data_IF_779064392592
#
_entry.id   IF_779064392592
#
_cell.length_a   1.000
_cell.length_b   1.000
_cell.length_c   1.000
_cell.angle_alpha   90.00
_cell.angle_beta   90.00
_cell.angle_gamma   90.00
#
_symmetry.space_group_name_H-M   'P 1'
#
loop_
_entity.id
_entity.type
_entity.pdbx_description
1 polymer ?
#
# COMPACT_ATOMS: atom_id res chain seq x y z
N UNK A 1 -20.67 63.51 -26.68
CA UNK A 1 -20.27 61.99 -27.57
C UNK A 1 -19.11 61.95 -27.31
N UNK A 2 -18.55 60.85 -26.63
CA UNK A 2 -17.69 60.17 -26.50
C UNK A 2 -17.83 58.27 -26.51
N UNK A 3 -17.13 57.87 -27.30
CA UNK A 3 -17.62 56.28 -27.78
C UNK A 3 -16.60 55.57 -26.69
N UNK A 4 -17.86 54.51 -26.79
CA UNK A 4 -17.80 53.18 -25.82
C UNK A 4 -17.18 52.59 -26.43
N UNK A 5 -16.08 51.54 -26.63
CA UNK A 5 -15.49 50.42 -27.29
C UNK A 5 -15.88 49.50 -25.87
N UNK A 6 -16.95 48.77 -27.33
CA UNK A 6 -17.30 47.40 -26.63
C UNK A 6 -15.62 46.41 -26.63
N UNK A 7 -15.33 45.48 -25.75
CA UNK A 7 -14.30 44.34 -26.05
C UNK A 7 -15.35 43.23 -25.33
N UNK A 8 -15.62 42.35 -26.21
CA UNK A 8 -16.32 41.25 -25.78
C UNK A 8 -14.88 40.27 -25.49
N UNK A 9 -15.63 39.23 -24.15
CA UNK A 9 -15.00 38.84 -23.12
C UNK A 9 -15.66 37.57 -22.48
N UNK A 10 -16.10 36.83 -23.66
CA UNK A 10 -17.07 35.62 -23.02
C UNK A 10 -15.57 34.77 -23.03
N UNK A 11 -15.60 33.66 -21.98
CA UNK A 11 -15.34 32.74 -21.41
C UNK A 11 -14.94 31.83 -20.23
N UNK A 12 -15.83 30.99 -19.76
CA UNK A 12 -15.79 29.78 -18.19
C UNK A 12 -15.98 31.00 -17.32
N UNK A 13 -17.10 30.66 -16.66
CA UNK A 13 -17.34 30.64 -15.33
C UNK A 13 -18.35 29.53 -15.39
N UNK A 14 -17.66 28.46 -15.00
CA UNK A 14 -18.46 26.93 -14.25
C UNK A 14 -18.41 26.82 -12.76
N UNK A 15 -18.45 26.77 -11.69
CA UNK A 15 -18.61 26.18 -11.18
C UNK A 15 -17.84 25.33 -10.30
N UNK A 16 -17.30 25.69 -9.73
CA UNK A 16 -16.24 24.91 -8.79
C UNK A 16 -16.70 24.86 -7.31
N UNK A 17 -17.77 24.30 -6.48
CA UNK A 17 -18.16 24.59 -5.15
C UNK A 17 -17.16 24.10 -4.29
N UNK A 18 -16.48 24.99 -3.39
CA UNK A 18 -15.39 25.01 -2.29
C UNK A 18 -16.29 24.49 -0.74
N UNK A 19 -16.17 23.39 0.13
CA UNK A 19 -16.39 22.38 1.52
C UNK A 19 -16.12 23.25 2.16
N UNK A 20 -17.08 23.28 3.17
CA UNK A 20 -16.35 24.05 4.50
C UNK A 20 -14.91 23.69 5.43
N UNK A 21 -14.46 23.17 4.46
CA UNK A 21 -13.32 22.34 5.11
C UNK A 21 -12.04 22.14 3.69
N UNK A 22 -12.39 23.10 2.41
CA UNK A 22 -11.33 23.41 1.75
C UNK A 22 -10.52 22.11 1.27
N UNK A 23 -11.29 21.35 0.84
CA UNK A 23 -11.04 19.76 -0.17
C UNK A 23 -11.42 20.20 -1.27
N UNK A 24 -10.62 20.07 -2.56
CA UNK A 24 -11.34 20.39 -3.95
C UNK A 24 -11.57 18.85 -3.91
N UNK A 25 -13.29 19.46 -4.80
CA UNK A 25 -14.14 18.62 -5.13
C UNK A 25 -13.68 18.25 -6.73
N UNK A 26 -12.47 17.00 -6.53
CA UNK A 26 -12.44 16.21 -8.21
C UNK A 26 -13.49 15.43 -8.12
N UNK A 27 -14.24 15.18 -8.67
CA UNK A 27 -15.57 14.08 -9.40
C UNK A 27 -14.04 12.81 -9.71
N UNK A 28 -14.27 11.84 -8.87
CA UNK A 28 -13.46 10.51 -9.39
C UNK A 28 -14.33 10.26 -10.45
N UNK A 29 -13.11 10.27 -11.93
CA UNK A 29 -13.43 9.57 -12.87
C UNK A 29 -13.25 8.09 -12.27
N UNK A 30 -14.18 7.21 -12.29
CA UNK A 30 -14.35 5.89 -11.75
C UNK A 30 -12.61 4.56 -12.06
N UNK A 31 -12.07 4.84 -11.14
CA UNK A 31 -10.33 4.93 -11.76
C UNK A 31 -10.76 3.30 -11.44
N UNK A 32 -10.36 2.87 -12.69
CA UNK A 32 -10.54 1.70 -13.52
C UNK A 32 -9.95 0.23 -12.72
N UNK A 33 -10.98 -0.26 -11.98
CA UNK A 33 -11.06 -1.96 -11.03
C UNK A 33 -9.62 -2.28 -10.87
N UNK A 34 -8.91 -1.49 -9.45
CA UNK A 34 -7.60 -2.05 -8.75
C UNK A 34 -7.20 -3.15 -8.90
N UNK A 35 -7.84 -3.98 -8.63
CA UNK A 35 -8.34 -5.76 -8.75
C UNK A 35 -7.58 -6.13 -10.14
N UNK A 36 -8.47 -5.65 -10.99
CA UNK A 36 -7.99 -5.80 -12.45
C UNK A 36 -6.12 -5.41 -12.50
N UNK A 37 -6.17 -4.02 -12.41
CA UNK A 37 -5.06 -3.82 -12.41
C UNK A 37 -4.11 -4.60 -11.79
N UNK A 38 -4.26 -5.35 -10.67
CA UNK A 38 -2.93 -6.32 -10.00
C UNK A 38 -3.01 -7.57 -10.64
N UNK A 39 -3.78 -8.02 -11.24
CA UNK A 39 -4.12 -9.12 -11.66
C UNK A 39 -3.07 -9.21 -12.86
N UNK A 40 -3.48 -8.22 -13.66
CA UNK A 40 -2.87 -7.61 -14.90
C UNK A 40 -1.56 -7.65 -14.86
N UNK A 41 -0.93 -6.90 -13.57
CA UNK A 41 0.63 -6.69 -13.46
C UNK A 41 1.11 -7.95 -13.12
N UNK A 42 0.09 -8.82 -12.48
CA UNK A 42 1.03 -10.20 -11.70
C UNK A 42 1.13 -10.47 -13.81
N UNK A 43 0.80 -10.78 -14.16
CA UNK A 43 0.09 -11.60 -15.38
C UNK A 43 1.20 -11.46 -16.32
N UNK A 44 1.69 -9.95 -16.71
CA UNK A 44 2.07 -9.05 -17.29
C UNK A 44 3.69 -9.53 -17.05
N UNK A 45 4.42 -9.63 -15.54
CA UNK A 45 5.32 -9.39 -14.83
C UNK A 45 5.99 -10.97 -15.14
N UNK A 46 4.82 -12.34 -14.81
CA UNK A 46 4.84 -13.48 -15.42
C UNK A 46 5.04 -13.91 -16.51
N UNK A 47 4.81 -13.60 -17.39
CA UNK A 47 4.65 -13.85 -19.07
C UNK A 47 6.22 -13.79 -19.43
N UNK A 48 6.94 -15.09 -19.18
CA UNK A 48 8.49 -14.87 -20.21
C UNK A 48 8.23 -14.19 -21.34
N UNK A 49 6.89 -13.81 -22.25
CA UNK A 49 7.04 -13.03 -23.76
C UNK A 49 7.35 -11.61 -23.33
N UNK A 50 6.90 -11.26 -21.77
CA UNK A 50 6.83 -9.82 -21.47
C UNK A 50 7.83 -9.32 -20.75
N UNK A 51 8.98 -10.56 -20.55
CA UNK A 51 10.39 -10.27 -19.14
C UNK A 51 10.73 -8.96 -19.28
N UNK A 52 10.91 -8.60 -20.58
CA UNK A 52 11.97 -7.38 -20.56
C UNK A 52 11.41 -6.19 -21.13
N UNK A 53 9.83 -6.25 -21.04
CA UNK A 53 8.96 -4.89 -21.41
C UNK A 53 8.62 -4.31 -19.70
N UNK A 54 10.24 -3.52 -19.23
CA UNK A 54 10.51 -2.49 -18.34
C UNK A 54 9.67 -1.96 -18.30
N UNK A 55 9.67 -0.83 -19.55
CA UNK A 55 8.60 0.50 -19.57
C UNK A 55 6.83 0.02 -19.10
N UNK A 56 6.67 -1.03 -19.66
CA UNK A 56 5.12 -1.41 -19.35
C UNK A 56 4.89 -1.69 -18.39
N UNK A 57 5.98 -3.07 -17.54
CA UNK A 57 6.19 -2.76 -16.04
C UNK A 57 5.61 -2.11 -15.27
N UNK A 58 6.94 -1.19 -15.30
CA UNK A 58 6.63 -0.06 -14.72
C UNK A 58 5.48 1.30 -14.93
N UNK A 59 5.10 1.23 -15.75
CA UNK A 59 4.12 2.21 -16.15
C UNK A 59 2.24 1.44 -15.39
N UNK A 60 2.93 0.07 -15.82
CA UNK A 60 1.68 -0.41 -14.43
C UNK A 60 1.46 -0.45 -12.97
N UNK A 61 2.67 -0.58 -12.92
CA UNK A 61 2.70 -0.22 -10.98
C UNK A 61 2.71 0.87 -11.00
N UNK A 62 3.21 1.96 -11.52
CA UNK A 62 2.83 3.51 -11.13
C UNK A 62 1.37 3.57 -10.97
N UNK A 63 0.52 3.01 -11.80
CA UNK A 63 -0.57 3.54 -12.12
C UNK A 63 -1.60 2.71 -10.84
N UNK A 64 -0.85 0.96 -10.47
CA UNK A 64 -1.26 0.90 -9.08
C UNK A 64 -0.92 1.64 -8.11
N UNK A 65 0.33 2.02 -7.93
CA UNK A 65 0.32 3.12 -6.84
C UNK A 65 0.04 3.97 -6.77
N UNK A 66 -0.58 5.24 -8.20
CA UNK A 66 -1.13 6.21 -8.23
C UNK A 66 -2.92 5.69 -7.41
N UNK A 67 -3.57 4.90 -8.01
CA UNK A 67 -4.71 4.09 -7.57
C UNK A 67 -4.91 4.02 -6.48
N UNK A 68 -3.92 3.69 -5.95
CA UNK A 68 -3.98 2.64 -3.92
C UNK A 68 -3.13 3.85 -3.19
N UNK A 69 -3.13 5.26 -3.52
CA UNK A 69 -2.41 6.20 -2.32
C UNK A 69 -2.92 6.36 -1.67
N UNK A 70 -4.53 6.07 -0.96
CA UNK A 70 -5.17 6.27 0.01
C UNK A 70 -4.62 4.27 1.36
N UNK A 71 -4.01 3.26 0.39
CA UNK A 71 -4.11 1.97 0.36
C UNK A 71 -4.60 1.19 -0.04
N UNK A 72 -4.87 -0.49 0.46
CA UNK A 72 -5.35 -1.29 -0.70
C UNK A 72 -6.49 -2.07 0.00
N UNK A 73 -7.37 -2.32 -0.80
CA UNK A 73 -9.12 -2.49 -0.18
C UNK A 73 -8.56 -3.88 -0.22
N UNK A 74 -9.36 -4.36 1.30
CA UNK A 74 -9.63 -5.77 1.65
C UNK A 74 -9.48 -6.98 0.58
N UNK A 75 -10.63 -6.80 -0.52
CA UNK A 75 -10.68 -7.18 -1.36
C UNK A 75 -9.66 -8.22 -2.68
N UNK A 76 -8.35 -6.78 -2.15
CA UNK A 76 -7.58 -7.44 -3.62
C UNK A 76 -6.54 -7.43 -2.86
N UNK A 77 -6.45 -7.99 -1.39
CA UNK A 77 -4.84 -8.39 -0.84
C UNK A 77 -3.91 -9.82 -1.30
N UNK A 78 -4.57 -10.76 -1.85
CA UNK A 78 -4.95 -12.07 -2.12
C UNK A 78 -3.57 -11.46 -3.61
N UNK A 79 -4.08 -10.12 -4.85
CA UNK A 79 -3.83 -10.06 -5.88
C UNK A 79 -2.31 -8.96 -5.89
N UNK A 80 -2.64 -7.96 -4.83
CA UNK A 80 -1.51 -7.43 -3.70
C UNK A 80 -0.44 -7.93 -3.37
N UNK A 81 -0.63 -9.21 -2.76
CA UNK A 81 0.44 -9.88 -2.42
C UNK A 81 1.20 -11.10 -3.49
N UNK A 82 0.59 -11.67 -4.56
CA UNK A 82 1.01 -12.35 -5.62
C UNK A 82 1.87 -11.25 -6.42
N UNK A 83 1.92 -10.12 -6.61
CA UNK A 83 2.48 -8.86 -7.18
C UNK A 83 4.09 -8.57 -6.19
N UNK A 84 3.77 -8.52 -4.91
CA UNK A 84 4.54 -8.17 -4.29
C UNK A 84 5.60 -9.18 -4.02
N UNK A 85 5.40 -10.45 -4.35
CA UNK A 85 6.09 -11.38 -3.95
C UNK A 85 6.92 -11.95 -5.68
N UNK A 86 6.04 -11.59 -6.51
CA UNK A 86 6.91 -11.56 -7.80
C UNK A 86 7.46 -10.55 -7.84
N UNK A 87 7.36 -9.38 -7.67
CA UNK A 87 8.69 -7.91 -7.72
C UNK A 87 9.13 -8.08 -6.85
N UNK A 88 9.60 -9.07 -5.88
CA UNK A 88 10.50 -9.58 -5.11
C UNK A 88 11.79 -10.73 -5.59
N UNK A 89 11.00 -11.67 -6.32
CA UNK A 89 11.69 -12.56 -7.16
C UNK A 89 12.51 -11.93 -7.92
N UNK A 90 11.49 -10.99 -8.68
CA UNK A 90 12.22 -10.34 -9.74
C UNK A 90 13.47 -9.24 -9.47
N UNK A 91 13.34 -8.87 -8.22
CA UNK A 91 14.27 -7.97 -7.67
C UNK A 91 15.67 -8.72 -7.24
N UNK A 92 15.67 -9.83 -6.88
CA UNK A 92 16.75 -10.78 -6.71
C UNK A 92 17.77 -10.93 -8.36
N UNK A 93 16.81 -10.91 -9.20
CA UNK A 93 17.65 -10.92 -11.06
C UNK A 93 18.07 -9.82 -11.49
N UNK A 94 17.01 -8.73 -11.24
CA UNK A 94 16.72 -7.34 -11.62
C UNK A 94 16.52 -6.65 -10.86
N UNK A 95 17.10 -6.16 -9.94
CA UNK A 95 16.92 -4.95 -8.69
C UNK A 95 17.00 -3.83 -9.46
N UNK A 96 17.97 -3.63 -10.48
CA UNK A 96 17.44 -1.76 -11.05
C UNK A 96 16.65 -1.67 -11.63
N UNK A 97 15.41 -2.35 -12.16
CA UNK A 97 14.24 -2.35 -12.73
C UNK A 97 13.06 -2.43 -11.34
N UNK A 98 13.40 -3.31 -10.64
CA UNK A 98 12.06 -3.79 -9.70
C UNK A 98 12.68 -2.99 -8.16
N UNK A 99 13.38 -2.86 -7.89
CA UNK A 99 13.73 -2.48 -6.40
C UNK A 99 12.92 -1.18 -5.79
N UNK A 100 13.07 -0.07 -6.70
CA UNK A 100 12.14 1.50 -6.47
C UNK A 100 10.71 0.93 -6.10
N UNK A 101 9.94 0.08 -7.00
CA UNK A 101 8.73 -0.19 -7.21
C UNK A 101 8.24 -0.71 -6.51
N UNK A 102 9.39 -2.14 -5.99
CA UNK A 102 8.88 -2.66 -4.57
C UNK A 102 8.93 -2.10 -3.53
N UNK A 103 9.71 -1.19 -3.49
CA UNK A 103 9.58 -0.23 -2.02
C UNK A 103 8.95 0.65 -1.76
N UNK A 104 8.21 0.89 -2.63
CA UNK A 104 6.89 1.81 -2.66
C UNK A 104 6.03 0.70 -2.83
N UNK A 105 5.71 -0.25 -3.08
CA UNK A 105 4.59 -0.76 -3.34
C UNK A 105 4.02 -1.40 -1.38
N UNK A 106 5.34 -1.81 -1.00
CA UNK A 106 5.63 -2.19 0.82
C UNK A 106 5.59 -0.91 1.13
N UNK A 107 5.68 0.12 0.64
CA UNK A 107 5.72 1.28 1.40
C UNK A 107 3.78 2.07 2.00
N UNK A 108 3.33 1.93 0.93
CA UNK A 108 1.49 1.50 1.21
C UNK A 108 1.11 0.51 2.05
N UNK A 109 1.47 -0.58 2.28
CA UNK A 109 1.46 -1.07 3.24
C UNK A 109 1.26 -0.83 5.13
N UNK A 110 1.97 0.46 4.84
CA UNK A 110 1.82 0.93 6.34
C UNK A 110 0.18 1.65 6.46
N UNK A 111 -0.84 1.93 5.33
CA UNK A 111 -2.08 2.40 5.89
C UNK A 111 -2.66 0.83 5.87
N UNK A 112 -3.75 1.42 7.24
CA UNK A 112 -4.85 0.21 7.14
C UNK A 112 -5.39 0.12 5.69
N UNK A 113 -6.12 -1.08 5.75
CA UNK A 113 -6.63 -1.69 4.72
C UNK A 113 -8.08 -0.66 4.20
N UNK A 114 -8.60 -0.96 3.25
CA UNK A 114 -10.09 -0.15 3.15
C UNK A 114 -11.18 -1.13 3.31
N UNK A 115 -12.38 -1.18 3.59
CA UNK A 115 -13.11 -1.60 3.27
C UNK A 115 -14.61 -0.97 2.81
N UNK A 116 -15.54 -1.41 2.61
CA UNK A 116 -16.81 -0.69 1.70
C UNK A 116 -17.54 -0.92 2.91
N UNK A 117 -18.00 -2.08 3.99
CA UNK A 117 -19.10 -2.19 4.77
C UNK A 117 -18.33 -2.62 6.06
N UNK A 118 -18.59 -2.20 6.73
CA UNK A 118 -18.54 -2.86 8.47
C UNK A 118 -18.03 -4.46 8.80
N UNK A 119 -19.05 -5.28 8.30
CA UNK A 119 -19.11 -6.36 7.57
C UNK A 119 -17.56 -7.35 7.04
N UNK A 120 -16.46 -6.33 6.52
CA UNK A 120 -15.68 -6.48 5.15
C UNK A 120 -14.48 -7.03 6.74
N UNK A 121 -14.28 -6.58 7.59
CA UNK A 121 -13.34 -6.93 8.49
C UNK A 121 -13.83 -8.19 8.89
N UNK A 122 -14.61 -8.68 9.42
CA UNK A 122 -15.13 -10.30 9.74
C UNK A 122 -14.88 -11.53 8.35
N UNK A 123 -15.30 -10.53 7.22
CA UNK A 123 -15.36 -11.35 6.25
C UNK A 123 -13.37 -11.69 5.60
N UNK A 124 -12.80 -10.72 5.43
CA UNK A 124 -11.77 -10.66 5.05
C UNK A 124 -10.41 -10.85 6.12
N UNK A 125 -11.02 -11.20 7.72
CA UNK A 125 -10.25 -11.34 8.68
C UNK A 125 -8.44 -12.50 8.48
N UNK A 126 -9.32 -13.91 7.57
CA UNK A 126 -8.01 -14.51 7.52
C UNK A 126 -7.01 -13.90 6.17
N UNK A 127 -7.82 -13.36 5.21
CA UNK A 127 -7.11 -13.14 4.19
C UNK A 127 -5.85 -11.95 4.12
N UNK A 128 -6.69 -10.97 5.53
CA UNK A 128 -5.64 -10.34 5.82
C UNK A 128 -4.42 -10.57 6.86
N UNK A 129 -4.58 -11.00 7.68
CA UNK A 129 -3.69 -12.17 8.71
C UNK A 129 -3.30 -12.94 7.55
N UNK A 130 -3.29 -13.53 6.61
CA UNK A 130 -2.23 -14.12 5.62
C UNK A 130 -1.70 -12.99 4.72
N UNK A 131 -2.25 -12.25 4.47
CA UNK A 131 -1.50 -11.33 3.67
C UNK A 131 -0.36 -10.67 4.85
N UNK A 132 -0.50 -10.25 5.78
CA UNK A 132 0.27 -9.69 6.48
C UNK A 132 1.45 -10.57 7.44
N UNK A 133 1.19 -11.98 7.39
CA UNK A 133 2.55 -13.39 7.40
C UNK A 133 3.26 -13.72 6.23
N UNK A 134 2.61 -13.16 5.20
CA UNK A 134 3.08 -12.88 3.63
C UNK A 134 3.77 -11.97 3.23
N UNK A 135 3.64 -10.61 4.20
CA UNK A 135 4.30 -9.49 3.93
C UNK A 135 5.91 -9.82 4.72
N UNK A 136 5.41 -10.60 5.60
CA UNK A 136 6.23 -10.95 7.40
C UNK A 136 7.74 -11.70 6.46
N UNK A 137 7.13 -12.99 5.52
CA UNK A 137 7.87 -13.56 5.03
C UNK A 137 9.17 -12.89 3.95
N UNK A 138 8.50 -11.80 3.46
CA UNK A 138 9.28 -10.75 2.26
C UNK A 138 10.88 -10.12 3.46
N UNK A 139 10.56 -10.40 4.34
CA UNK A 139 11.82 -10.43 5.45
C UNK A 139 13.53 -11.09 5.23
N UNK A 140 12.98 -12.25 4.45
CA UNK A 140 13.97 -13.46 4.25
C UNK A 140 14.28 -12.93 2.81
N UNK A 141 13.82 -11.74 2.19
CA UNK A 141 14.72 -11.01 1.34
C UNK A 141 16.13 -10.32 1.58
N UNK A 142 17.46 -11.03 1.35
CA UNK A 142 18.90 -10.41 1.53
C UNK A 142 19.08 -9.04 0.98
N UNK A 143 17.89 -7.82 1.26
CA UNK A 143 17.94 -6.61 1.06
C UNK A 143 17.34 -6.11 2.33
N UNK A 144 18.78 -5.09 2.71
CA UNK A 144 18.63 -4.55 3.98
C UNK A 144 17.26 -3.21 3.67
N UNK A 145 17.30 -2.42 2.79
CA UNK A 145 16.24 -1.86 2.32
C UNK A 145 14.74 -1.75 1.99
N UNK A 146 14.85 -3.14 1.29
CA UNK A 146 13.26 -4.01 1.61
C UNK A 146 12.98 -4.37 3.33
N UNK A 147 14.26 -5.32 3.77
CA UNK A 147 13.75 -5.44 4.94
C UNK A 147 13.41 -4.34 5.90
N UNK A 148 14.24 -3.08 5.69
CA UNK A 148 13.60 -1.81 6.38
C UNK A 148 12.21 -1.25 6.43
N UNK A 149 12.07 -1.35 4.63
CA UNK A 149 10.39 -1.02 4.80
C UNK A 149 9.61 -1.63 4.90
N UNK A 150 9.46 -2.70 5.38
CA UNK A 150 8.80 -4.15 5.78
C UNK A 150 8.54 -3.91 6.98
N UNK A 151 9.64 -4.00 7.79
CA UNK A 151 9.46 -3.32 9.34
C UNK A 151 8.78 -1.69 9.40
N UNK A 152 9.14 -0.95 8.95
CA UNK A 152 8.34 0.74 8.71
C UNK A 152 7.30 -0.19 8.94
N UNK A 153 6.28 -0.91 7.14
CA UNK A 153 5.36 -0.50 7.20
C UNK A 153 4.39 -1.11 8.31
N UNK A 154 5.07 -2.80 9.03
CA UNK A 154 4.66 -3.33 9.85
C UNK A 154 4.41 -2.53 11.23
N UNK A 155 5.21 -1.29 11.23
CA UNK A 155 4.98 -0.55 12.72
C UNK A 155 3.98 0.29 12.68
N UNK A 156 3.93 1.06 11.03
CA UNK A 156 3.19 2.02 11.31
C UNK A 156 1.56 1.36 11.05
N UNK A 157 1.91 -0.07 10.71
CA UNK A 157 -0.01 -0.76 10.43
C UNK A 157 -0.54 -0.86 11.53
N UNK A 158 0.67 -1.26 12.48
CA UNK A 158 -0.05 -1.60 13.91
C UNK A 158 -0.08 -0.89 15.12
N UNK A 159 0.62 0.41 15.16
CA UNK A 159 0.44 1.65 16.00
C UNK A 159 0.78 2.34 14.87
N UNK A 160 0.20 3.63 14.62
CA UNK A 160 0.62 4.43 13.44
C UNK A 160 1.11 5.79 14.42
N UNK A 161 1.97 6.19 14.00
CA UNK A 161 1.97 7.56 14.66
C UNK A 161 1.39 8.84 14.13
N UNK A 162 1.19 8.54 12.61
CA UNK A 162 0.97 9.27 11.81
C UNK A 162 -0.54 8.91 10.86
N UNK A 163 -1.57 10.03 10.80
CA UNK A 163 -3.04 9.82 10.11
C UNK A 163 -2.72 8.93 9.24
N UNK A 164 -3.71 7.73 8.83
CA UNK A 164 -3.72 7.73 7.43
C UNK A 164 -4.40 8.82 7.01
N UNK A 165 -4.22 8.53 5.40
CA UNK A 165 -4.70 10.00 4.22
C UNK A 165 -6.11 9.55 4.35
N UNK A 166 -6.65 11.04 4.49
CA UNK A 166 -8.11 11.04 4.10
C UNK A 166 -8.89 10.43 3.01
N UNK A 167 -9.90 9.14 2.96
CA UNK A 167 -10.19 9.27 1.91
C UNK A 167 -11.38 10.10 1.61
N UNK A 168 -11.75 10.17 0.13
CA UNK A 168 -12.67 11.28 -0.41
C UNK A 168 -14.19 10.58 0.29
N UNK A 169 -15.02 11.40 0.65
CA UNK A 169 -16.68 10.88 0.84
C UNK A 169 -16.96 9.91 -0.39
N UNK A 170 -16.60 10.30 -1.73
CA UNK A 170 -17.40 10.27 -2.93
C UNK A 170 -16.95 8.65 -2.98
N UNK A 171 -15.56 8.31 -2.37
CA UNK A 171 -15.52 6.44 -2.62
C UNK A 171 -16.72 5.70 -1.73
N UNK A 172 -16.76 6.12 -0.96
CA UNK A 172 -17.55 5.29 0.03
C UNK A 172 -17.25 4.39 0.92
N UNK A 173 -15.60 4.25 1.14
CA UNK A 173 -14.81 3.58 1.71
C UNK A 173 -14.03 4.17 3.29
N UNK A 174 -13.87 2.76 3.90
CA UNK A 174 -13.37 3.71 5.29
C UNK A 174 -12.04 2.96 5.39
N UNK A 175 -11.11 3.16 6.35
CA UNK A 175 -9.94 2.57 6.97
C UNK A 175 -10.48 1.31 7.72
N UNK A 176 -9.77 0.06 7.72
CA UNK A 176 -10.20 -0.71 8.88
C UNK A 176 -9.88 0.00 10.25
N UNK A 177 -10.31 -0.72 11.31
CA UNK A 177 -10.39 -0.38 12.83
C UNK A 177 -8.89 -0.69 13.09
N UNK A 178 -8.41 0.32 13.60
CA UNK A 178 -7.33 -0.11 14.72
C UNK A 178 -7.22 -1.40 15.73
N UNK A 179 -8.20 -1.67 15.98
CA UNK A 179 -8.61 -2.99 16.34
C UNK A 179 -8.38 -4.25 16.04
N UNK A 180 -9.15 -3.98 14.59
CA UNK A 180 -9.07 -5.30 13.34
C UNK A 180 -7.11 -5.35 13.16
N UNK A 181 -6.91 -3.93 12.52
CA UNK A 181 -5.30 -4.26 12.04
C UNK A 181 -4.59 -4.82 13.50
N UNK A 182 -4.38 -4.20 14.60
CA UNK A 182 -3.54 -5.18 16.04
C UNK A 182 -4.05 -6.53 15.92
N UNK A 183 -5.35 -6.84 16.07
CA UNK A 183 -5.74 -8.77 15.76
C UNK A 183 -4.97 -9.26 14.91
N UNK A 184 -5.35 -8.50 13.63
CA UNK A 184 -5.26 -9.58 12.37
C UNK A 184 -3.20 -9.80 12.35
N UNK A 185 -2.95 -8.47 12.62
CA UNK A 185 -1.55 -8.50 12.94
C UNK A 185 -0.70 -9.67 14.09
N UNK A 186 -1.46 -9.73 15.12
CA UNK A 186 -1.10 -10.80 16.38
C UNK A 186 -1.50 -12.04 15.89
N UNK A 187 -2.02 -12.43 15.29
CA UNK A 187 -2.68 -13.49 14.66
C UNK A 187 -2.00 -14.06 13.19
N UNK A 188 -1.21 -12.99 13.28
CA UNK A 188 -0.08 -13.65 11.56
C UNK A 188 0.98 -14.24 11.73
N UNK A 189 1.88 -14.49 11.22
CA UNK A 189 2.99 -15.52 11.45
C UNK A 189 4.44 -13.98 11.02
N UNK A 190 4.07 -13.11 11.55
CA UNK A 190 5.17 -11.79 11.45
C UNK A 190 6.17 -11.42 12.62
N UNK A 191 5.20 -12.47 13.62
CA UNK A 191 6.25 -12.44 15.17
C UNK A 191 7.29 -13.62 14.54
N UNK A 192 7.12 -14.89 14.02
CA UNK A 192 8.19 -15.54 13.50
C UNK A 192 9.04 -15.02 12.56
N UNK A 193 8.59 -14.53 11.88
CA UNK A 193 9.37 -13.35 10.51
C UNK A 193 10.43 -12.38 11.21
N UNK A 194 9.79 -11.77 12.25
CA UNK A 194 10.71 -11.05 12.89
C UNK A 194 11.95 -11.68 13.43
N UNK A 195 11.42 -12.33 14.86
CA UNK A 195 12.37 -13.35 15.05
C UNK A 195 13.36 -13.63 14.23
N UNK A 196 13.18 -14.41 13.15
CA UNK A 196 14.01 -14.90 12.05
C UNK A 196 14.86 -14.25 11.69
N UNK A 197 14.46 -12.79 11.23
CA UNK A 197 15.38 -11.77 10.83
C UNK A 197 15.89 -11.28 11.98
N UNK A 198 15.46 -10.82 13.57
CA UNK A 198 16.62 -10.93 14.36
C UNK A 198 17.50 -11.43 14.79
N UNK A 199 17.86 -12.98 14.70
CA UNK A 199 18.64 -13.77 14.82
C UNK A 199 19.74 -13.94 14.08
N UNK A 200 19.25 -13.59 12.80
CA UNK A 200 20.05 -13.76 11.58
C UNK A 200 20.33 -12.70 11.28
N UNK A 201 20.33 -11.10 11.62
CA UNK A 201 21.03 -9.79 11.60
C UNK A 201 22.51 -9.77 12.53
N UNK A 202 23.32 -9.90 11.89
CA UNK A 202 24.98 -9.47 11.82
C UNK A 202 25.15 -7.81 11.90
N UNK A 203 25.46 -7.30 12.74
CA UNK A 203 26.21 -6.13 12.83
C UNK A 203 25.24 -5.25 12.59
N UNK A 204 23.67 -4.82 11.90
CA UNK A 204 23.13 -3.97 11.19
C UNK A 204 22.15 -3.81 12.53
N UNK A 205 22.72 -2.48 13.15
CA UNK A 205 21.89 -2.29 14.91
C UNK A 205 20.60 -1.51 14.44
N UNK A 206 20.05 -0.58 13.45
CA UNK A 206 19.16 -0.20 12.92
C UNK A 206 18.17 -0.93 12.77
N UNK A 207 17.93 -2.60 11.97
CA UNK A 207 17.09 -2.98 10.89
C UNK A 207 16.53 -4.00 13.01
N UNK A 208 18.17 -4.44 13.35
CA UNK A 208 17.85 -5.20 14.62
C UNK A 208 17.06 -4.18 16.04
N UNK A 209 17.11 -3.50 16.03
CA UNK A 209 15.97 -2.68 17.17
C UNK A 209 15.05 -2.45 16.25
N UNK A 210 14.97 -2.02 15.11
CA UNK A 210 13.26 -2.19 14.78
C UNK A 210 12.48 -3.04 14.47
N UNK A 211 13.64 -4.51 14.48
CA UNK A 211 12.44 -6.17 14.74
C UNK A 211 12.31 -6.30 15.88
N UNK A 212 13.00 -5.72 16.73
CA UNK A 212 13.02 -5.85 18.78
C UNK A 212 11.85 -4.59 19.37
N UNK A 213 11.57 -3.50 18.55
CA UNK A 213 10.82 -2.74 18.69
C UNK A 213 9.23 -3.14 18.54
N UNK A 214 9.25 -3.62 17.15
CA UNK A 214 7.65 -4.50 16.97
C UNK A 214 7.69 -5.34 17.64
N UNK A 215 8.38 -6.76 17.60
CA UNK A 215 8.28 -7.55 18.77
C UNK A 215 7.91 -7.65 20.30
N UNK A 216 8.45 -6.30 20.66
CA UNK A 216 8.20 -6.26 22.23
C UNK A 216 6.89 -5.73 21.85
N UNK A 217 6.26 -5.00 21.04
CA UNK A 217 4.69 -4.60 20.63
C UNK A 217 3.91 -5.24 20.77
N UNK A 218 4.14 -6.60 20.12
CA UNK A 218 3.40 -7.31 19.74
C UNK A 218 2.97 -8.65 20.99
N UNK A 219 4.03 -8.65 21.61
CA UNK A 219 3.97 -9.35 22.93
C UNK A 219 3.66 -9.07 24.65
N UNK A 220 3.42 -7.82 23.99
CA UNK A 220 3.04 -7.14 25.23
C UNK A 220 1.31 -6.84 25.19
N UNK A 221 0.49 -6.66 23.62
CA UNK A 221 -0.94 -7.31 23.76
C UNK A 221 -1.39 -8.44 23.57
N UNK A 222 -0.33 -9.21 23.75
CA UNK A 222 -1.31 -10.71 23.72
C UNK A 222 -1.52 -11.11 25.40
N UNK A 223 -1.70 -10.53 26.07
CA UNK A 223 -2.19 -11.01 27.41
C UNK A 223 -3.63 -10.72 27.67
#
# INVERSE_FOLDING_TARGET
>A
MATTITVSGDLYEKRHGINAYGCFEEKPKSDLNTKEQLCRAVKLISDPHTDFMYDRHRTLIDKILKANRYGYKLRDLISLHQLLTLCADRNATQPEQFKQHLLELINLCKYPYLKELSSDEKTYFNVCTDSLSQLGYLLRVNDRQIQLAICHALEEFYDPIERPPCIPEAWNMRHTSPEFNRQTMEQSDVTESLFLLYTTLEGFTKLRLRALKILQRLTFNSG
#
